data_IF_951818174086
#
_entry.id   IF_951818174086
#
_cell.length_a   1.000
_cell.length_b   1.000
_cell.length_c   1.000
_cell.angle_alpha   90.00
_cell.angle_beta   90.00
_cell.angle_gamma   90.00
#
_symmetry.space_group_name_H-M   'P 1'
#
loop_
_entity.id
_entity.type
_entity.pdbx_description
1 polymer ?
#
# COMPACT_ATOMS: atom_id res chain seq x y z
N UNK A 1 -20.94 -8.82 -7.14
CA UNK A 1 -21.76 -9.91 -7.63
C UNK A 1 -23.11 -9.45 -7.28
N UNK A 2 -23.80 -9.72 -8.47
CA UNK A 2 -25.07 -8.85 -8.45
C UNK A 2 -26.32 -10.38 -8.71
N UNK A 3 -27.58 -10.66 -7.78
CA UNK A 3 -28.35 -11.76 -8.24
C UNK A 3 -28.96 -11.02 -10.60
N UNK A 4 -29.31 -12.19 -10.54
CA UNK A 4 -29.61 -11.96 -12.21
C UNK A 4 -30.78 -13.14 -12.33
N UNK A 5 -31.98 -13.27 -13.38
CA UNK A 5 -32.34 -13.89 -13.64
C UNK A 5 -32.04 -15.49 -14.29
N UNK A 6 -30.75 -15.62 -14.50
CA UNK A 6 -29.72 -16.51 -14.97
C UNK A 6 -28.78 -16.70 -13.91
N UNK A 7 -28.84 -16.63 -12.78
CA UNK A 7 -27.38 -16.80 -12.23
C UNK A 7 -27.08 -15.43 -11.23
N UNK A 8 -26.08 -15.66 -11.21
CA UNK A 8 -25.48 -14.09 -10.48
C UNK A 8 -24.42 -12.99 -11.40
N UNK A 9 -24.88 -11.79 -11.99
CA UNK A 9 -23.82 -11.22 -13.22
C UNK A 9 -22.82 -10.35 -11.75
N UNK A 10 -21.76 -10.27 -12.74
CA UNK A 10 -20.38 -9.95 -12.10
C UNK A 10 -20.12 -8.61 -13.06
N UNK A 11 -19.91 -7.63 -11.68
CA UNK A 11 -19.41 -5.85 -11.62
C UNK A 11 -18.26 -6.16 -11.30
N UNK A 12 -17.68 -5.50 -13.13
CA UNK A 12 -15.76 -5.82 -13.65
C UNK A 12 -15.90 -3.95 -13.64
N UNK A 13 -14.89 -3.26 -13.21
CA UNK A 13 -14.27 -2.31 -14.38
C UNK A 13 -14.33 -1.67 -15.24
N UNK A 14 -14.42 -0.75 -16.10
CA UNK A 14 -14.47 -1.29 -17.51
C UNK A 14 -12.73 -0.10 -17.81
N UNK A 15 -12.19 -0.51 -18.87
CA UNK A 15 -10.88 -0.22 -19.26
C UNK A 15 -10.91 1.55 -18.95
N UNK A 16 -10.43 2.16 -17.80
CA UNK A 16 -10.50 3.53 -18.43
C UNK A 16 -9.84 4.09 -19.81
N UNK A 17 -10.63 5.34 -20.01
CA UNK A 17 -10.74 6.21 -21.42
C UNK A 17 -9.69 7.69 -21.30
N UNK A 18 -9.86 7.97 -20.26
CA UNK A 18 -9.94 8.97 -19.50
C UNK A 18 -9.23 9.45 -18.13
N UNK A 19 -8.07 10.38 -17.71
CA UNK A 19 -7.91 10.31 -16.38
C UNK A 19 -7.60 11.94 -15.65
N UNK A 20 -7.70 11.85 -14.93
CA UNK A 20 -6.77 13.66 -14.29
C UNK A 20 -6.34 13.22 -12.76
N UNK A 21 -5.38 14.05 -12.74
CA UNK A 21 -4.99 14.18 -11.24
C UNK A 21 -5.83 14.99 -10.43
N UNK A 22 -5.87 14.38 -9.14
CA UNK A 22 -6.62 14.95 -7.61
C UNK A 22 -5.95 15.83 -7.36
N UNK A 23 -6.03 17.45 -7.21
CA UNK A 23 -5.31 18.07 -6.97
C UNK A 23 -4.64 18.01 -4.99
N UNK A 24 -5.26 17.18 -4.42
CA UNK A 24 -4.80 17.48 -3.15
C UNK A 24 -3.11 16.61 -3.43
N UNK A 25 -3.65 15.90 -3.62
CA UNK A 25 -2.40 14.66 -3.51
C UNK A 25 -1.72 14.07 -4.92
N UNK A 26 -1.80 14.06 -5.95
CA UNK A 26 -1.67 13.92 -7.28
C UNK A 26 -2.06 12.39 -7.66
N UNK A 27 -3.11 12.04 -7.14
CA UNK A 27 -4.12 10.55 -7.46
C UNK A 27 -4.34 10.71 -8.50
N UNK A 28 -4.48 9.59 -9.24
CA UNK A 28 -4.61 9.54 -10.80
C UNK A 28 -6.59 8.87 -10.35
N UNK A 29 -7.30 9.54 -10.67
CA UNK A 29 -8.95 9.55 -10.89
C UNK A 29 -9.40 8.81 -12.38
N UNK A 30 -10.45 8.25 -12.58
CA UNK A 30 -10.68 8.06 -13.53
C UNK A 30 -12.20 9.02 -14.06
N UNK A 31 -12.02 9.58 -15.49
CA UNK A 31 -12.71 10.33 -15.70
C UNK A 31 -14.09 10.01 -16.19
N UNK A 32 -13.43 9.24 -17.36
CA UNK A 32 -14.66 8.34 -18.55
C UNK A 32 -13.97 6.89 -18.86
N UNK A 33 -14.16 5.96 -19.15
CA UNK A 33 -14.22 4.86 -19.17
C UNK A 33 -14.80 4.13 -20.61
N UNK A 34 -14.28 3.03 -21.28
CA UNK A 34 -14.44 2.37 -22.27
C UNK A 34 -15.26 1.40 -22.55
N UNK A 35 -16.14 0.81 -23.19
CA UNK A 35 -16.88 0.46 -22.78
C UNK A 35 -16.85 -1.28 -22.64
N UNK A 36 -15.77 -2.07 -22.73
CA UNK A 36 -14.93 -3.03 -22.37
C UNK A 36 -14.49 -3.29 -21.13
N UNK A 37 -13.84 -4.50 -20.55
CA UNK A 37 -13.31 -4.61 -19.27
C UNK A 37 -12.16 -5.01 -19.52
N UNK A 38 -11.35 -5.36 -20.83
CA UNK A 38 -10.56 -5.89 -20.65
C UNK A 38 -9.87 -5.93 -22.68
N UNK A 39 -8.57 -5.30 -22.61
CA UNK A 39 -7.91 -5.35 -23.90
C UNK A 39 -6.92 -6.42 -23.73
N UNK A 40 -6.59 -7.46 -24.55
CA UNK A 40 -5.56 -8.55 -24.43
C UNK A 40 -5.62 -8.84 -25.98
N UNK A 41 -4.26 -9.09 -26.50
CA UNK A 41 -3.73 -9.68 -27.66
C UNK A 41 -3.88 -11.02 -27.97
N UNK A 42 -4.23 -11.75 -29.09
CA UNK A 42 -4.02 -13.10 -29.29
C UNK A 42 -4.73 -14.18 -28.41
N UNK A 43 -4.24 -14.98 -28.55
CA UNK A 43 -4.83 -16.47 -27.66
C UNK A 43 -4.41 -16.58 -26.13
N UNK A 44 -5.15 -16.21 -25.18
CA UNK A 44 -4.10 -16.11 -23.58
C UNK A 44 -5.24 -17.22 -22.74
N UNK A 45 -4.67 -17.29 -21.85
CA UNK A 45 -4.99 -18.54 -20.48
C UNK A 45 -5.70 -17.02 -19.81
N UNK A 46 -6.61 -17.23 -19.19
CA UNK A 46 -7.65 -16.33 -18.72
C UNK A 46 -7.61 -16.79 -17.07
N UNK A 47 -7.88 -15.86 -16.11
CA UNK A 47 -7.63 -16.70 -14.30
C UNK A 47 -8.97 -16.56 -14.19
N UNK A 48 -8.99 -17.83 -13.56
CA UNK A 48 -9.97 -18.56 -13.04
C UNK A 48 -11.08 -17.04 -12.03
N UNK A 49 -11.97 -17.53 -11.88
CA UNK A 49 -13.06 -17.01 -11.29
C UNK A 49 -13.65 -17.80 -10.14
N UNK A 50 -12.98 -17.93 -8.45
CA UNK A 50 -13.81 -18.67 -7.73
C UNK A 50 -14.89 -18.22 -6.81
N UNK A 51 -15.95 -18.57 -6.49
CA UNK A 51 -16.69 -18.21 -6.01
C UNK A 51 -17.08 -19.48 -4.68
N UNK A 52 -16.69 -18.73 -2.94
CA UNK A 52 -16.42 -19.75 -1.92
C UNK A 52 -18.09 -18.95 -1.41
N UNK A 53 -18.60 -20.48 -0.90
CA UNK A 53 -19.92 -20.64 -0.83
C UNK A 53 -19.85 -21.18 0.32
N UNK A 54 -20.42 -21.09 1.92
CA UNK A 54 -20.62 -21.27 2.73
C UNK A 54 -21.74 -20.94 2.98
N UNK A 55 -22.38 -22.16 4.00
CA UNK A 55 -23.35 -22.60 4.81
C UNK A 55 -24.11 -21.02 5.64
N UNK A 56 -22.31 -21.00 6.76
CA UNK A 56 -22.35 -20.26 7.87
C UNK A 56 -20.92 -19.05 7.79
N UNK A 57 -21.81 -18.21 8.09
CA UNK A 57 -20.93 -16.89 8.61
C UNK A 57 -19.33 -17.50 8.76
N UNK A 58 -19.46 -17.84 9.82
CA UNK A 58 -18.10 -18.82 10.19
C UNK A 58 -17.07 -19.45 9.85
N UNK A 59 -17.82 -19.63 8.38
CA UNK A 59 -16.86 -20.92 8.07
C UNK A 59 -15.79 -19.95 6.42
N UNK A 60 -16.75 -18.62 6.29
CA UNK A 60 -15.63 -18.35 5.55
C UNK A 60 -14.41 -17.57 6.04
N UNK A 61 -14.56 -17.22 7.47
CA UNK A 61 -12.00 -16.41 7.77
C UNK A 61 -11.73 -18.06 7.53
N UNK A 62 -12.56 -19.23 7.82
CA UNK A 62 -11.27 -20.13 7.75
C UNK A 62 -10.98 -21.10 6.19
N UNK A 63 -11.67 -20.03 5.02
CA UNK A 63 -11.61 -20.42 4.11
C UNK A 63 -9.92 -20.57 3.10
N UNK A 64 -9.71 -21.73 3.00
CA UNK A 64 -8.50 -21.74 2.34
C UNK A 64 -7.90 -21.76 0.85
N UNK A 65 -9.60 -21.61 0.46
CA UNK A 65 -9.19 -21.58 -1.31
C UNK A 65 -8.21 -20.95 -1.95
N UNK A 66 -8.24 -19.70 -1.62
CA UNK A 66 -7.03 -18.98 -2.10
C UNK A 66 -5.92 -19.39 -1.95
N UNK A 67 -5.19 -20.03 -1.20
CA UNK A 67 -3.95 -21.17 -0.94
C UNK A 67 -3.64 -22.41 -1.96
N UNK A 68 -5.04 -22.84 -1.83
CA UNK A 68 -5.10 -23.95 -2.40
C UNK A 68 -5.31 -23.78 -4.66
N UNK A 69 -5.50 -22.67 -4.77
CA UNK A 69 -5.79 -22.41 -6.30
C UNK A 69 -4.88 -21.16 -6.36
N UNK A 70 -4.16 -20.42 -5.45
CA UNK A 70 -3.06 -19.70 -6.15
C UNK A 70 -1.64 -20.20 -6.90
N UNK A 71 -1.83 -19.56 -7.74
CA UNK A 71 -0.15 -19.40 -8.44
C UNK A 71 1.10 -20.05 -7.59
N UNK A 72 2.14 -20.77 -7.76
CA UNK A 72 3.01 -20.89 -7.20
C UNK A 72 3.86 -19.94 -6.80
N UNK A 73 4.50 -19.37 -5.76
CA UNK A 73 5.05 -18.16 -5.27
C UNK A 73 6.31 -17.99 -6.69
N UNK A 74 6.12 -17.11 -7.12
CA UNK A 74 7.17 -16.65 -8.19
C UNK A 74 8.55 -15.44 -7.48
N UNK A 75 8.32 -15.05 -6.09
CA UNK A 75 9.42 -14.44 -5.85
C UNK A 75 10.50 -15.35 -5.41
N UNK A 76 10.20 -16.66 -4.81
CA UNK A 76 11.45 -17.60 -4.28
C UNK A 76 10.93 -17.50 -2.91
N UNK A 77 12.56 -17.23 -2.32
CA UNK A 77 12.88 -17.14 -0.86
C UNK A 77 12.31 -15.85 -0.43
N UNK A 78 11.24 -16.35 0.26
CA UNK A 78 10.46 -14.99 1.35
C UNK A 78 10.59 -15.00 2.56
N UNK A 79 12.03 -15.43 3.30
CA UNK A 79 12.39 -15.50 4.67
C UNK A 79 12.70 -14.13 5.21
N UNK A 80 12.76 -12.89 4.17
CA UNK A 80 12.97 -11.71 4.47
C UNK A 80 11.48 -11.14 4.64
N UNK A 81 11.09 -11.64 4.27
CA UNK A 81 9.33 -10.94 4.78
C UNK A 81 8.94 -11.22 6.40
N UNK A 82 8.94 -10.18 7.20
CA UNK A 82 8.91 -10.16 8.54
C UNK A 82 7.13 -9.82 8.84
N UNK A 83 6.68 -10.47 9.15
CA UNK A 83 4.82 -10.14 9.80
C UNK A 83 5.30 -9.28 10.88
N UNK A 84 4.65 -8.65 11.51
CA UNK A 84 4.80 -7.37 12.45
C UNK A 84 3.58 -6.59 12.67
N UNK A 85 2.97 -5.96 13.53
CA UNK A 85 2.29 -5.22 14.35
C UNK A 85 3.00 -3.99 13.81
N UNK A 86 1.93 -2.84 13.68
CA UNK A 86 2.36 -1.26 13.23
C UNK A 86 1.50 -0.33 13.89
N UNK A 87 2.48 0.77 14.56
CA UNK A 87 2.00 1.87 15.12
C UNK A 87 1.66 2.53 14.10
N UNK A 88 0.46 3.09 14.08
CA UNK A 88 0.06 3.97 12.83
C UNK A 88 -0.48 5.59 13.19
N UNK A 89 -0.18 6.53 13.39
CA UNK A 89 -0.12 7.70 14.11
C UNK A 89 -1.44 8.37 13.26
N UNK A 90 -2.13 7.97 12.35
CA UNK A 90 -3.09 8.74 11.40
C UNK A 90 -4.32 8.55 12.26
N UNK A 91 -4.40 7.51 12.42
CA UNK A 91 -5.60 6.96 13.28
C UNK A 91 -5.93 8.14 14.66
N UNK A 92 -5.01 8.99 15.44
CA UNK A 92 -4.99 9.22 16.01
C UNK A 92 -4.62 10.87 16.11
N UNK A 93 -4.94 11.26 14.78
CA UNK A 93 -4.42 12.47 14.13
C UNK A 93 -3.15 13.15 14.37
N UNK A 94 -1.91 12.19 14.62
CA UNK A 94 -0.79 12.65 14.77
C UNK A 94 -0.42 12.95 16.99
N UNK A 95 -1.71 12.64 17.36
CA UNK A 95 -1.95 12.80 18.73
C UNK A 95 -0.93 12.29 19.62
N UNK A 96 -0.66 13.22 20.15
CA UNK A 96 0.33 12.34 21.90
C UNK A 96 0.15 12.85 22.68
N UNK A 97 -0.02 12.67 24.04
CA UNK A 97 0.06 12.98 25.54
C UNK A 97 1.11 12.53 26.23
N UNK A 98 1.56 13.31 27.34
CA UNK A 98 2.48 13.71 28.00
C UNK A 98 4.03 14.07 27.44
N UNK A 99 3.84 14.52 26.48
CA UNK A 99 5.06 15.41 26.02
C UNK A 99 5.36 16.46 26.34
N UNK A 100 6.33 17.35 25.62
CA UNK A 100 7.09 18.53 25.94
C UNK A 100 6.98 19.07 24.79
N UNK A 101 6.59 18.75 23.56
CA UNK A 101 6.26 19.34 22.20
C UNK A 101 4.85 19.21 21.74
N UNK A 102 4.89 20.12 21.00
CA UNK A 102 3.45 19.58 19.68
C UNK A 102 3.61 19.16 18.69
N UNK A 103 2.70 17.74 19.09
CA UNK A 103 2.44 16.66 17.84
C UNK A 103 2.21 17.15 16.66
N UNK A 104 2.70 16.28 15.90
CA UNK A 104 2.12 16.44 14.40
C UNK A 104 3.17 15.84 13.09
N UNK A 105 3.33 16.30 12.16
CA UNK A 105 4.48 15.89 10.81
C UNK A 105 5.62 16.53 11.48
N UNK A 106 5.96 15.74 12.38
CA UNK A 106 7.65 16.23 13.26
C UNK A 106 8.35 15.25 13.47
N UNK A 107 9.58 15.03 13.10
CA UNK A 107 11.01 14.44 13.65
C UNK A 107 10.51 13.94 14.85
N UNK A 108 10.18 14.23 16.14
CA UNK A 108 10.27 14.13 17.45
C UNK A 108 9.14 13.50 17.74
N UNK A 109 7.73 13.60 17.09
CA UNK A 109 6.58 13.24 16.78
C UNK A 109 6.88 11.57 16.67
N UNK A 110 7.63 11.33 15.50
CA UNK A 110 7.63 10.00 15.17
C UNK A 110 8.54 9.42 16.07
N UNK A 111 9.40 9.83 16.50
CA UNK A 111 10.77 9.15 17.64
C UNK A 111 9.88 8.60 19.03
N UNK A 112 8.93 9.55 18.93
CA UNK A 112 8.14 9.10 20.68
C UNK A 112 7.29 8.20 19.99
N UNK A 113 6.73 7.79 18.36
CA UNK A 113 6.28 6.59 18.21
C UNK A 113 6.91 5.54 17.89
N UNK A 114 8.28 5.92 17.45
CA UNK A 114 9.22 4.31 17.88
C UNK A 114 9.19 3.82 19.42
N UNK A 115 9.35 4.75 20.26
CA UNK A 115 9.51 4.24 21.25
C UNK A 115 8.34 3.29 21.83
N UNK A 116 7.29 4.54 21.81
CA UNK A 116 6.38 3.06 21.80
C UNK A 116 5.96 1.85 21.09
N UNK A 117 6.37 2.06 20.49
CA UNK A 117 6.85 0.88 19.19
C UNK A 117 7.41 -0.20 19.86
N UNK A 118 8.86 0.07 20.34
CA UNK A 118 9.97 -0.28 20.91
C UNK A 118 9.45 -1.01 22.55
N UNK A 119 8.66 -0.40 23.69
CA UNK A 119 8.21 -0.31 24.70
C UNK A 119 7.18 -1.48 24.77
N UNK A 120 6.58 -1.26 23.30
CA UNK A 120 4.92 -2.48 23.94
C UNK A 120 5.20 -3.23 22.41
N UNK A 121 6.34 -3.98 21.78
CA UNK A 121 6.86 -5.21 21.21
C UNK A 121 5.86 -5.08 19.99
N UNK A 122 5.98 -3.78 19.46
CA UNK A 122 5.67 -3.65 17.88
C UNK A 122 6.40 -3.73 17.01
N UNK A 123 6.79 -4.12 15.96
CA UNK A 123 7.56 -4.53 15.02
C UNK A 123 7.92 -3.40 13.92
N UNK A 124 6.31 -2.53 13.59
CA UNK A 124 6.66 -1.46 12.65
C UNK A 124 6.43 -0.16 13.29
N UNK A 125 6.82 1.26 12.28
CA UNK A 125 5.81 2.43 12.36
C UNK A 125 5.58 3.21 11.51
N UNK A 126 4.90 3.32 10.46
CA UNK A 126 4.46 3.94 9.73
C UNK A 126 4.45 5.41 9.74
N UNK A 127 4.96 5.82 8.55
CA UNK A 127 4.74 7.33 8.53
C UNK A 127 4.13 7.69 7.48
N UNK A 128 2.76 8.32 7.91
CA UNK A 128 1.36 8.22 6.81
C UNK A 128 1.44 9.63 6.22
N UNK A 129 0.52 9.80 5.43
CA UNK A 129 0.27 10.79 4.24
C UNK A 129 0.68 12.58 5.17
N UNK A 130 2.11 12.92 4.73
CA UNK A 130 2.09 14.51 5.39
C UNK A 130 4.35 13.96 5.34
N UNK A 131 4.39 13.20 5.73
CA UNK A 131 5.90 13.10 5.47
C UNK A 131 6.47 13.32 4.58
N UNK A 132 6.12 13.54 3.13
CA UNK A 132 6.34 13.76 2.10
C UNK A 132 5.52 14.64 1.37
N UNK A 133 5.96 15.72 0.24
CA UNK A 133 4.79 16.77 -0.21
C UNK A 133 3.80 16.42 -1.04
N UNK A 134 2.70 15.55 -0.84
CA UNK A 134 1.42 15.05 -1.67
C UNK A 134 1.75 16.36 -2.85
N UNK A 135 1.60 17.62 -2.88
CA UNK A 135 1.33 18.15 -4.20
C UNK A 135 2.45 18.09 -4.89
N UNK A 136 3.16 17.61 -4.22
CA UNK A 136 4.60 17.86 -5.39
C UNK A 136 4.61 16.87 -6.49
N UNK A 137 4.15 15.54 -6.07
CA UNK A 137 3.80 14.42 -6.91
C UNK A 137 5.34 13.50 -7.16
N UNK A 138 5.99 13.66 -5.92
CA UNK A 138 7.28 12.97 -6.42
C UNK A 138 7.51 12.63 -4.26
N UNK A 139 7.77 11.27 -4.68
CA UNK A 139 8.18 10.18 -3.46
C UNK A 139 9.34 10.36 -3.23
N UNK A 140 10.64 11.53 -3.86
CA UNK A 140 11.56 11.29 -3.18
C UNK A 140 11.59 12.78 -2.38
N UNK A 141 10.28 13.64 -2.21
CA UNK A 141 10.08 14.74 -1.70
C UNK A 141 9.95 14.47 -0.23
N UNK A 142 10.81 14.62 0.64
CA UNK A 142 10.65 14.62 1.86
C UNK A 142 10.24 15.92 2.64
N UNK A 143 9.47 16.33 3.56
CA UNK A 143 9.16 17.50 3.68
C UNK A 143 10.20 18.00 4.91
N UNK A 144 10.80 19.25 4.93
CA UNK A 144 11.86 19.94 6.23
C UNK A 144 11.76 19.56 7.50
N UNK A 145 10.42 19.41 7.75
CA UNK A 145 10.02 19.25 9.57
C UNK A 145 10.42 17.72 9.75
N UNK A 146 11.07 16.47 9.10
CA UNK A 146 11.28 15.13 8.75
C UNK A 146 12.74 14.68 8.69
N UNK A 147 13.15 14.40 9.35
CA UNK A 147 15.25 14.00 9.45
C UNK A 147 14.75 12.15 8.73
N UNK A 148 14.82 12.14 7.89
CA UNK A 148 13.74 10.28 7.82
C UNK A 148 15.61 9.51 7.85
N UNK A 149 16.60 9.99 7.51
CA UNK A 149 17.79 9.49 8.00
C UNK A 149 17.98 9.34 9.31
N UNK A 150 17.67 10.09 10.12
CA UNK A 150 17.50 10.45 11.78
C UNK A 150 16.74 9.30 12.29
N UNK A 151 14.98 9.43 11.45
CA UNK A 151 14.56 8.52 12.25
C UNK A 151 14.76 6.64 11.63
N UNK A 152 15.52 7.10 10.60
CA UNK A 152 16.04 5.43 10.42
C UNK A 152 16.95 4.88 11.45
N UNK A 153 17.80 5.61 11.34
CA UNK A 153 19.01 5.30 12.39
C UNK A 153 18.22 5.43 13.65
N UNK A 154 17.44 5.74 14.40
CA UNK A 154 16.86 6.06 15.73
C UNK A 154 15.56 4.64 15.89
N UNK A 155 15.55 4.62 14.69
CA UNK A 155 14.30 2.66 14.67
C UNK A 155 14.91 1.82 15.07
N UNK A 156 16.58 1.90 13.96
CA UNK A 156 17.15 0.52 13.93
C UNK A 156 17.82 0.55 15.24
N UNK A 157 18.43 1.53 15.94
CA UNK A 157 18.86 1.06 17.42
C UNK A 157 18.13 1.10 18.24
N UNK A 158 16.77 0.77 18.46
CA UNK A 158 15.59 -0.11 19.37
C UNK A 158 15.17 -1.12 18.68
N UNK A 159 15.34 -1.40 17.24
CA UNK A 159 14.86 -2.74 16.55
C UNK A 159 13.22 -2.29 16.14
N UNK A 160 13.03 -1.27 15.70
CA UNK A 160 11.85 -1.23 14.97
C UNK A 160 11.96 -0.61 13.50
N UNK A 161 10.99 -0.81 12.76
CA UNK A 161 11.50 -0.85 11.27
C UNK A 161 10.71 0.30 10.72
N UNK A 162 10.80 1.16 10.10
CA UNK A 162 10.10 2.08 9.30
C UNK A 162 9.20 1.35 7.98
N UNK A 163 7.88 2.10 7.68
CA UNK A 163 7.30 2.13 6.54
C UNK A 163 6.97 3.64 6.22
N UNK A 164 6.85 3.64 4.83
CA UNK A 164 6.33 5.09 4.16
C UNK A 164 5.17 4.82 3.45
N UNK A 165 3.86 5.60 4.29
CA UNK A 165 2.50 5.84 2.90
C UNK A 165 2.89 6.80 1.71
N UNK A 166 2.41 6.02 0.70
CA UNK A 166 2.97 6.30 -0.82
C UNK A 166 1.62 6.10 -1.39
N UNK A 167 1.57 7.51 -2.59
CA UNK A 167 0.24 7.38 -3.60
C UNK A 167 0.99 6.26 -4.50
N UNK A 168 -0.13 5.33 -5.07
CA UNK A 168 0.11 4.29 -6.29
C UNK A 168 0.88 4.99 -7.27
N UNK A 169 0.45 6.12 -8.11
CA UNK A 169 0.69 6.39 -9.58
C UNK A 169 1.98 7.05 -9.20
N UNK A 170 2.18 7.82 -7.57
CA UNK A 170 3.04 8.57 -7.35
C UNK A 170 4.40 7.64 -7.22
N UNK A 171 4.37 6.44 -6.60
CA UNK A 171 5.19 6.03 -6.32
C UNK A 171 5.65 4.57 -8.01
N UNK A 172 4.58 4.74 -8.62
CA UNK A 172 4.58 3.99 -9.79
C UNK A 172 5.58 5.09 -11.12
N UNK A 173 5.74 6.40 -10.78
CA UNK A 173 6.36 7.27 -11.58
C UNK A 173 7.94 7.44 -11.17
N UNK A 174 8.12 6.48 -10.19
CA UNK A 174 9.99 6.78 -9.40
C UNK A 174 10.07 5.23 -8.89
N UNK A 175 9.44 4.18 -9.35
CA UNK A 175 9.17 2.95 -8.88
C UNK A 175 10.95 2.09 -8.43
N UNK A 176 11.48 1.90 -9.65
CA UNK A 176 12.88 0.87 -9.57
C UNK A 176 13.40 2.62 -8.53
N UNK A 177 14.12 3.83 -8.97
CA UNK A 177 14.48 4.36 -7.88
C UNK A 177 13.99 4.92 -6.61
N UNK A 178 12.53 5.22 -6.16
CA UNK A 178 12.60 4.63 -4.99
C UNK A 178 12.36 3.41 -3.80
N UNK A 179 12.71 2.76 -4.56
CA UNK A 179 12.71 1.02 -3.99
C UNK A 179 14.20 0.91 -3.40
N UNK A 180 14.87 1.63 -4.54
CA UNK A 180 16.14 1.21 -4.35
C UNK A 180 16.72 2.11 -3.28
N UNK A 181 16.32 3.65 -3.22
CA UNK A 181 16.59 4.52 -2.13
C UNK A 181 16.34 4.46 -1.11
N UNK A 182 15.08 4.51 -0.58
CA UNK A 182 14.23 3.79 0.14
C UNK A 182 14.82 2.58 0.93
N UNK A 183 15.02 1.59 0.47
CA UNK A 183 15.56 0.02 1.08
C UNK A 183 17.35 0.18 1.58
N UNK A 184 17.87 0.94 1.02
CA UNK A 184 19.39 1.44 0.86
C UNK A 184 19.45 1.98 1.89
N UNK A 185 18.43 3.25 2.40
CA UNK A 185 18.37 3.66 3.67
C UNK A 185 18.11 2.85 4.90
N UNK A 186 17.17 2.18 4.77
CA UNK A 186 16.84 1.30 5.69
C UNK A 186 15.21 1.01 6.10
N UNK A 187 14.32 2.07 4.70
CA UNK A 187 12.84 1.60 5.06
C UNK A 187 12.56 -0.15 4.71
N UNK A 188 11.74 -0.29 5.70
CA UNK A 188 10.82 -1.69 5.57
C UNK A 188 10.13 -1.81 4.75
N UNK A 189 9.67 -1.06 3.96
CA UNK A 189 8.18 -1.18 2.56
C UNK A 189 7.57 0.04 3.04
N UNK A 190 6.89 -0.03 2.00
CA UNK A 190 5.77 0.71 1.68
C UNK A 190 4.24 0.81 1.79
N UNK A 191 3.61 1.50 2.48
CA UNK A 191 2.26 1.20 2.91
C UNK A 191 1.44 1.92 1.51
N UNK A 192 1.23 1.59 0.42
CA UNK A 192 0.92 1.97 -0.81
C UNK A 192 -0.62 2.24 -0.83
N UNK A 193 -1.91 3.58 -1.37
CA UNK A 193 -2.44 4.10 -0.87
C UNK A 193 -3.78 4.47 -2.32
N UNK A 194 -4.26 5.02 -1.97
CA UNK A 194 -5.54 5.65 -3.32
C UNK A 194 -5.27 5.29 -4.52
N UNK A 195 -5.57 3.93 -4.80
CA UNK A 195 -5.65 2.82 -6.18
C UNK A 195 -7.13 3.37 -6.38
N UNK A 196 -7.98 3.14 -5.83
CA UNK A 196 -9.40 3.03 -5.50
C UNK A 196 -10.01 2.44 -6.87
N UNK A 197 -9.80 1.65 -7.42
CA UNK A 197 -9.77 0.98 -8.90
C UNK A 197 -9.23 -0.34 -8.75
N UNK A 198 -10.00 -1.27 -9.68
CA UNK A 198 -10.02 -2.63 -10.08
C UNK A 198 -9.99 -3.25 -11.63
N UNK A 199 -9.63 -1.67 -12.48
CA UNK A 199 -9.78 -2.14 -13.47
C UNK A 199 -8.72 -3.00 -14.44
N UNK A 200 -8.30 -3.56 -15.11
CA UNK A 200 -7.22 -4.23 -15.70
C UNK A 200 -5.75 -2.92 -15.54
N UNK A 201 -5.86 -1.64 -15.92
CA UNK A 201 -4.52 -0.87 -15.54
C UNK A 201 -4.24 -0.94 -14.16
N UNK A 202 -5.25 -0.77 -13.32
CA UNK A 202 -5.13 -1.00 -11.71
C UNK A 202 -4.47 -2.39 -10.97
N UNK A 203 -4.85 -3.23 -11.90
CA UNK A 203 -4.06 -4.89 -11.30
C UNK A 203 -3.05 -4.95 -12.05
N UNK A 204 -2.27 -4.26 -13.03
CA UNK A 204 -1.23 -4.47 -13.64
C UNK A 204 -0.02 -3.54 -12.82
N UNK A 205 -0.74 -2.63 -12.38
CA UNK A 205 0.02 -1.55 -11.51
C UNK A 205 0.36 -2.54 -10.00
N UNK A 206 -0.54 -3.04 -9.49
CA UNK A 206 -0.29 -3.46 -8.44
C UNK A 206 0.55 -4.81 -8.33
N UNK A 207 0.64 -5.63 -9.48
CA UNK A 207 1.19 -6.53 -9.74
C UNK A 207 2.89 -6.18 -10.11
N UNK A 208 3.13 -4.92 -10.47
CA UNK A 208 4.43 -4.34 -11.00
C UNK A 208 5.00 -3.93 -9.59
N UNK A 209 4.38 -3.03 -8.61
CA UNK A 209 4.66 -2.18 -7.21
C UNK A 209 5.00 -3.88 -6.34
N UNK A 210 4.06 -4.95 -6.15
CA UNK A 210 4.27 -5.68 -5.67
C UNK A 210 6.09 -6.67 -6.39
N UNK A 211 5.99 -7.05 -7.32
CA UNK A 211 7.38 -7.37 -8.03
C UNK A 211 9.02 -6.34 -7.89
N UNK A 212 8.42 -5.03 -8.36
CA UNK A 212 9.43 -4.10 -7.67
C UNK A 212 10.12 -3.88 -6.38
N UNK A 213 9.10 -4.15 -5.53
CA UNK A 213 9.26 -4.07 -4.33
C UNK A 213 9.89 -4.99 -3.62
N UNK A 214 9.55 -6.41 -4.07
CA UNK A 214 10.19 -7.53 -3.54
C UNK A 214 11.96 -7.27 -3.99
#
# INVERSE_FOLDING_TARGET
LTPSAGGLRGLFAAVPDSCYLHERRCQEKVATRHDYIARVEGTRTYPWRILAVADEDRELPTNDLVYALAAENRIGDCSWVKPGKVAWEWWNDWGLTGVDFEPGINTRTYKAYIDFAADYGLEYVVLDEGWSDPKAGDVMSVVEQIDLPELVRYADAKGVGLMLWVVGNVLDAKLEEACSYYAGLGIRGFKVDFIDRDDQKAVELVYRLARVAA
#
